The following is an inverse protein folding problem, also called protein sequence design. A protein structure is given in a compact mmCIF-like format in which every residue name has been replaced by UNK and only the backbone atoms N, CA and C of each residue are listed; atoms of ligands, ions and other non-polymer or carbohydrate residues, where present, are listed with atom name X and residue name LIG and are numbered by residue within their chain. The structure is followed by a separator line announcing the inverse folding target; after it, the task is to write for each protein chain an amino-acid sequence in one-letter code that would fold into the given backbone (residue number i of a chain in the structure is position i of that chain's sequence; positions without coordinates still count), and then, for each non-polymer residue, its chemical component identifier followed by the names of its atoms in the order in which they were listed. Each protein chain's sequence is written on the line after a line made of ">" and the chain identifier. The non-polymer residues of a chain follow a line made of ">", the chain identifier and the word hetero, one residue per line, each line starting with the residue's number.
data_IF_468375057959
#
_entry.id   IF_468375057959
#
_cell.length_a   1.000
_cell.length_b   1.000
_cell.length_c   1.000
_cell.angle_alpha   90.00
_cell.angle_beta   90.00
_cell.angle_gamma   90.00
#
_symmetry.space_group_name_H-M   'P 1'
#
loop_
_entity.id
_entity.type
_entity.pdbx_description
1 polymer ?
#
# COMPACT_ATOMS: atom_id res chain seq x y z
N UNK A 1 12.85 13.54 -8.51
CA UNK A 1 11.05 13.09 -7.78
C UNK A 1 12.19 11.76 -7.10
N UNK A 2 11.54 11.28 -6.14
CA UNK A 2 12.67 10.64 -5.34
C UNK A 2 11.55 8.88 -4.90
N UNK A 3 12.07 8.01 -4.61
CA UNK A 3 11.81 6.75 -4.28
C UNK A 3 11.86 6.69 -2.94
N UNK A 4 10.83 6.39 -1.79
CA UNK A 4 11.47 5.96 -0.81
C UNK A 4 10.59 4.60 -0.36
N UNK A 5 11.64 4.27 0.27
CA UNK A 5 11.34 2.27 0.73
C UNK A 5 11.39 2.41 1.98
N UNK A 6 10.39 1.84 2.95
CA UNK A 6 10.05 1.05 4.39
C UNK A 6 11.30 -0.23 4.39
N UNK A 7 12.26 -0.08 5.57
CA UNK A 7 12.58 -1.75 5.78
C UNK A 7 12.47 -1.78 7.30
N UNK A 8 11.74 -2.68 7.37
CA UNK A 8 11.05 -3.47 8.37
C UNK A 8 12.37 -3.82 9.48
N UNK A 9 12.84 -4.56 9.38
CA UNK A 9 13.94 -5.14 10.34
C UNK A 9 14.81 -4.66 10.33
N UNK A 10 15.25 -3.26 9.19
CA UNK A 10 16.33 -2.40 9.72
C UNK A 10 15.82 -1.29 10.04
N UNK A 11 14.54 -1.12 10.67
CA UNK A 11 14.21 0.27 11.25
C UNK A 11 14.44 1.51 10.28
N UNK A 12 14.34 1.37 8.68
CA UNK A 12 14.52 2.74 8.24
C UNK A 12 14.01 2.71 7.28
N UNK A 13 13.89 4.15 6.68
CA UNK A 13 13.60 4.74 5.08
C UNK A 13 14.79 4.86 4.20
N UNK A 14 14.87 4.08 2.92
CA UNK A 14 15.65 4.13 2.20
C UNK A 14 15.34 5.32 1.29
N UNK A 15 15.91 6.29 0.85
CA UNK A 15 15.95 7.20 -0.40
C UNK A 15 16.30 6.75 -1.82
N UNK A 16 15.94 6.33 -2.31
CA UNK A 16 16.64 6.37 -4.22
C UNK A 16 16.45 7.58 -4.49
N UNK A 17 17.08 7.70 -5.74
CA UNK A 17 17.05 8.82 -6.58
C UNK A 17 16.04 8.37 -8.55
N UNK A 18 15.01 8.84 -8.38
CA UNK A 18 14.42 8.41 -9.84
C UNK A 18 15.40 8.21 -10.55
N UNK A 19 15.68 9.28 -10.80
CA UNK A 19 16.58 9.72 -12.30
C UNK A 19 17.66 8.65 -12.60
N UNK A 20 18.40 8.20 -11.74
CA UNK A 20 19.49 7.95 -12.08
C UNK A 20 19.56 6.57 -11.14
N UNK A 21 18.37 5.90 -10.76
CA UNK A 21 17.89 4.74 -9.98
C UNK A 21 19.05 4.32 -8.93
N UNK A 22 19.70 5.73 -8.26
CA UNK A 22 20.89 5.18 -7.23
C UNK A 22 20.29 5.04 -5.88
N UNK A 23 20.61 4.08 -4.87
CA UNK A 23 20.71 4.51 -3.66
C UNK A 23 21.37 5.81 -3.37
N UNK A 24 20.40 6.15 -2.44
CA UNK A 24 20.88 7.55 -1.83
C UNK A 24 21.58 8.05 -0.53
N UNK A 25 20.58 7.65 0.06
CA UNK A 25 20.82 7.14 1.65
C UNK A 25 19.60 6.60 2.38
N UNK A 26 19.61 6.16 3.61
CA UNK A 26 19.11 5.51 4.81
C UNK A 26 18.70 6.42 6.05
N UNK A 27 17.55 7.01 6.23
CA UNK A 27 17.07 7.37 7.08
C UNK A 27 16.67 6.31 8.39
N UNK A 28 17.55 6.49 9.45
CA UNK A 28 17.36 5.45 10.46
C UNK A 28 16.50 5.85 11.73
N UNK A 29 15.69 4.70 12.04
CA UNK A 29 14.29 5.18 12.89
C UNK A 29 14.93 4.71 14.20
N UNK A 30 14.35 5.15 15.07
CA UNK A 30 14.54 4.84 16.61
C UNK A 30 14.52 3.40 17.18
N UNK A 31 14.91 2.34 17.98
CA UNK A 31 15.11 1.11 18.04
C UNK A 31 13.79 0.11 18.29
N UNK A 32 12.48 0.98 18.41
CA UNK A 32 10.93 0.62 18.40
C UNK A 32 10.49 0.71 17.36
N UNK A 33 10.59 1.73 15.86
CA UNK A 33 10.02 1.84 14.87
C UNK A 33 10.43 0.81 14.32
N UNK A 34 9.18 -0.10 13.69
CA UNK A 34 9.61 -0.69 12.77
C UNK A 34 8.15 -0.75 11.68
N UNK A 35 9.06 0.24 10.54
CA UNK A 35 8.05 0.78 9.60
C UNK A 35 7.75 -0.12 8.20
N UNK A 36 6.44 -0.75 8.60
CA UNK A 36 5.69 -1.70 7.37
C UNK A 36 5.12 -0.92 6.42
N UNK A 37 4.35 -0.11 6.94
CA UNK A 37 3.40 1.14 5.74
C UNK A 37 3.83 2.54 6.37
N UNK A 38 3.50 3.24 5.42
CA UNK A 38 3.34 4.92 5.39
C UNK A 38 2.95 5.66 4.57
N UNK A 39 2.61 6.77 5.09
CA UNK A 39 2.70 7.61 4.00
C UNK A 39 2.87 9.09 4.06
N UNK A 40 3.40 9.89 2.91
CA UNK A 40 4.32 10.86 2.82
C UNK A 40 2.70 12.31 2.82
N UNK A 41 3.58 13.37 3.16
CA UNK A 41 2.77 14.81 3.19
C UNK A 41 3.88 15.55 2.22
N UNK A 42 4.02 15.34 1.04
CA UNK A 42 4.53 16.33 0.00
C UNK A 42 5.13 17.77 0.25
N UNK A 43 4.18 18.60 0.84
CA UNK A 43 3.48 19.75 1.06
C UNK A 43 4.95 20.24 2.31
N UNK A 44 4.41 19.74 3.52
CA UNK A 44 5.32 19.53 4.72
C UNK A 44 6.68 18.90 5.11
N UNK A 45 7.10 17.67 3.74
CA UNK A 45 8.18 16.87 3.66
C UNK A 45 8.07 16.03 5.05
N UNK A 46 6.57 15.55 5.46
CA UNK A 46 6.44 14.55 6.66
C UNK A 46 6.18 13.52 6.36
N UNK A 47 6.60 11.97 6.72
CA UNK A 47 6.27 11.02 6.37
C UNK A 47 5.81 10.33 7.95
N UNK A 48 4.39 9.29 7.65
CA UNK A 48 3.54 9.11 8.85
C UNK A 48 3.92 7.57 8.99
N UNK A 49 4.34 7.12 10.20
CA UNK A 49 4.85 5.50 10.07
C UNK A 49 3.71 5.37 11.29
N UNK A 50 2.66 4.58 10.80
CA UNK A 50 2.16 3.52 11.86
C UNK A 50 2.80 2.27 12.54
N UNK A 51 2.88 2.34 13.69
CA UNK A 51 3.23 1.05 14.55
C UNK A 51 2.44 -0.30 14.78
N UNK A 52 2.66 -1.25 14.25
CA UNK A 52 2.15 -2.53 14.46
C UNK A 52 2.27 -3.14 16.11
N UNK A 53 3.50 -2.58 16.63
CA UNK A 53 3.91 -2.99 17.75
C UNK A 53 3.92 -2.48 19.02
N UNK A 54 3.82 -1.15 18.70
CA UNK A 54 3.37 -0.45 20.35
C UNK A 54 2.27 0.38 20.28
N UNK A 55 1.36 0.90 18.77
CA UNK A 55 0.31 1.81 18.75
C UNK A 55 0.57 3.21 18.45
N UNK A 56 1.74 3.01 18.28
CA UNK A 56 2.37 4.43 17.96
C UNK A 56 2.29 5.14 16.65
N UNK A 57 1.69 6.16 16.17
CA UNK A 57 2.02 6.82 15.19
C UNK A 57 3.09 7.91 15.33
N UNK A 58 4.10 7.78 14.33
CA UNK A 58 5.21 8.26 14.36
C UNK A 58 5.21 9.44 13.17
N UNK A 59 5.92 10.72 13.61
CA UNK A 59 5.88 11.77 12.42
C UNK A 59 7.43 12.11 12.24
N UNK A 60 8.35 11.59 11.11
CA UNK A 60 9.55 11.87 10.26
C UNK A 60 9.19 13.35 9.17
N UNK A 61 10.38 13.93 10.26
CA UNK A 61 10.58 15.28 9.17
C UNK A 61 11.94 14.38 7.81
N UNK A 62 11.38 14.56 6.67
CA UNK A 62 11.91 13.96 5.50
C UNK A 62 13.43 14.62 5.46
N UNK A 63 13.25 16.46 5.80
CA UNK A 63 14.42 16.73 5.34
C UNK A 63 15.63 17.05 6.13
N UNK A 64 15.41 16.60 7.08
CA UNK A 64 16.72 16.52 9.03
C UNK A 64 16.66 15.36 8.85
N UNK A 65 15.46 14.03 8.37
CA UNK A 65 15.50 12.70 8.54
C UNK A 65 15.30 12.41 10.29
N UNK A 66 14.87 13.19 11.17
CA UNK A 66 14.61 12.79 12.33
C UNK A 66 12.72 12.74 12.70
N UNK A 67 12.69 11.71 13.75
CA UNK A 67 10.90 11.94 14.43
C UNK A 67 10.84 13.29 14.88
N UNK A 68 10.00 13.74 14.62
CA UNK A 68 9.66 15.04 15.17
C UNK A 68 8.71 14.57 16.70
N UNK A 69 7.61 14.12 16.06
CA UNK A 69 6.52 13.54 16.57
C UNK A 69 6.25 12.34 16.74
N UNK A 70 5.28 11.73 17.97
CA UNK A 70 4.24 11.16 18.22
C UNK A 70 2.98 10.79 18.76
N UNK A 71 2.54 10.32 18.60
CA UNK A 71 0.93 10.08 18.87
C UNK A 71 0.29 8.88 19.36
N UNK A 72 0.27 8.63 20.42
CA UNK A 72 -0.23 7.57 21.02
C UNK A 72 -1.65 7.11 20.84
N UNK A 73 -2.02 6.11 19.61
CA UNK A 73 -3.18 5.67 19.56
C UNK A 73 -3.82 4.41 20.18
N UNK A 74 -2.57 3.69 20.58
CA UNK A 74 -2.81 1.92 20.97
C UNK A 74 -3.09 0.94 19.75
N UNK A 75 -3.18 0.21 20.50
CA UNK A 75 -3.74 -1.53 19.25
C UNK A 75 -2.53 -1.46 18.57
N UNK A 76 -3.28 -2.79 17.10
CA UNK A 76 -2.12 -2.55 16.15
C UNK A 76 -2.41 -2.26 14.75
N UNK A 77 -1.69 -1.02 14.70
CA UNK A 77 -2.15 -0.01 13.56
C UNK A 77 -0.94 -0.85 12.12
N UNK A 78 -1.64 -0.47 11.04
CA UNK A 78 -1.32 -1.58 9.75
C UNK A 78 -1.09 -0.77 8.73
N UNK A 79 -2.49 -0.15 8.55
CA UNK A 79 -1.96 0.65 7.34
C UNK A 79 -2.55 2.48 7.55
N UNK A 80 -2.10 3.36 6.37
CA UNK A 80 -2.20 4.58 6.31
C UNK A 80 -2.45 4.86 5.47
N UNK A 81 -3.49 6.69 5.27
CA UNK A 81 -3.50 7.07 3.86
C UNK A 81 -3.95 8.90 3.88
N UNK A 82 -3.39 9.63 3.82
CA UNK A 82 -3.44 11.01 4.25
C UNK A 82 -4.25 11.36 2.73
N UNK A 83 -5.46 12.37 3.05
CA UNK A 83 -6.34 13.04 2.37
C UNK A 83 -7.21 13.76 2.59
N UNK A 84 -7.14 15.33 2.36
CA UNK A 84 -7.56 16.50 2.61
C UNK A 84 -6.82 16.52 4.01
N UNK A 85 -5.58 16.71 4.35
CA UNK A 85 -5.42 16.85 5.70
C UNK A 85 -5.60 16.46 6.62
N UNK A 86 -6.04 15.17 6.53
CA UNK A 86 -6.40 13.75 7.54
C UNK A 86 -5.79 13.03 7.37
N UNK A 87 -5.15 12.26 8.34
CA UNK A 87 -4.98 10.86 7.91
C UNK A 87 -6.05 9.83 8.70
N UNK A 88 -6.07 8.41 8.00
CA UNK A 88 -6.83 7.89 8.17
C UNK A 88 -6.09 6.48 8.43
N UNK A 89 -6.13 5.83 9.73
CA UNK A 89 -5.19 4.59 10.02
C UNK A 89 -5.81 3.36 10.60
N UNK A 90 -5.33 2.32 9.88
CA UNK A 90 -6.41 1.23 10.43
C UNK A 90 -5.94 0.34 11.40
N UNK A 91 -6.65 -0.02 12.75
CA UNK A 91 -6.37 -0.66 13.62
C UNK A 91 -7.32 -1.91 13.61
N UNK A 92 -6.04 -2.72 13.96
CA UNK A 92 -6.31 -4.34 13.59
C UNK A 92 -7.51 -4.85 14.83
N UNK A 93 -6.60 -4.50 16.08
CA UNK A 93 -7.09 -5.01 17.20
C UNK A 93 -8.46 -3.90 17.87
N UNK A 94 -8.59 -2.93 17.47
CA UNK A 94 -10.21 -2.45 17.64
C UNK A 94 -11.39 -2.65 16.54
N UNK A 95 -10.78 -3.35 15.49
CA UNK A 95 -11.67 -3.11 14.60
C UNK A 95 -12.60 -1.70 13.95
N UNK A 96 -11.28 -0.84 13.55
CA UNK A 96 -11.77 0.28 13.57
C UNK A 96 -10.61 1.53 12.50
N UNK A 97 -10.84 2.59 12.35
CA UNK A 97 -10.05 3.41 11.62
C UNK A 97 -10.00 4.72 11.86
N UNK A 98 -9.26 5.36 12.45
CA UNK A 98 -8.86 6.57 13.65
C UNK A 98 -8.64 7.55 12.17
N UNK A 99 -9.19 8.80 12.84
CA UNK A 99 -8.51 9.84 11.91
C UNK A 99 -8.07 10.86 12.45
N UNK A 100 -7.27 11.47 12.29
CA UNK A 100 -5.82 12.65 13.13
C UNK A 100 -6.06 13.41 11.96
N UNK A 101 -6.22 14.91 12.43
CA UNK A 101 -5.85 15.96 11.36
C UNK A 101 -4.27 16.23 11.58
N UNK A 102 -4.06 16.70 10.31
CA UNK A 102 -2.32 16.48 10.68
C UNK A 102 -1.88 17.82 10.63
N UNK A 103 -2.49 19.37 11.30
CA UNK A 103 -2.18 20.16 11.52
C UNK A 103 -1.96 20.23 13.02
N UNK A 104 -2.90 19.62 13.66
CA UNK A 104 -2.93 19.76 15.10
C UNK A 104 -2.63 18.41 15.62
N UNK A 105 -2.03 17.32 14.51
CA UNK A 105 -1.68 15.86 15.55
C UNK A 105 -3.08 15.63 16.71
N UNK A 106 -4.14 15.96 16.24
CA UNK A 106 -5.57 15.69 17.22
C UNK A 106 -6.42 14.43 16.67
N UNK A 107 -6.73 13.50 17.57
CA UNK A 107 -8.00 12.56 16.96
C UNK A 107 -9.20 13.60 16.79
N UNK A 108 -10.08 12.96 15.68
CA UNK A 108 -11.11 13.96 14.72
C UNK A 108 -11.82 12.88 14.55
N UNK A 109 -11.43 11.75 15.25
CA UNK A 109 -12.98 10.63 14.79
C UNK A 109 -11.98 9.26 14.26
N UNK A 110 -13.12 8.15 15.24
CA UNK A 110 -12.68 6.91 15.04
C UNK A 110 -14.05 5.83 14.17
N UNK A 111 -14.42 5.63 13.49
CA UNK A 111 -14.95 4.81 12.57
C UNK A 111 -14.96 3.29 12.74
N UNK A 112 -15.71 2.63 13.84
CA UNK A 112 -16.09 1.31 13.93
C UNK A 112 -16.18 0.64 12.37
N UNK A 113 -15.41 -0.68 12.21
CA UNK A 113 -15.31 -1.49 11.06
C UNK A 113 -15.76 -2.98 11.59
N UNK A 114 -15.45 -3.73 10.24
CA UNK A 114 -15.30 -5.06 10.56
C UNK A 114 -13.90 -5.70 10.89
N UNK A 115 -14.42 -7.06 10.90
CA UNK A 115 -13.06 -7.57 11.85
C UNK A 115 -11.80 -7.33 10.85
N UNK A 116 -10.91 -7.02 11.42
CA UNK A 116 -9.62 -6.91 10.93
C UNK A 116 -9.33 -6.12 10.05
N UNK A 117 -9.65 -4.62 10.19
CA UNK A 117 -9.06 -4.17 8.91
C UNK A 117 -7.33 -4.19 8.39
N UNK A 118 -7.26 -4.22 7.35
CA UNK A 118 -5.66 -4.52 7.22
C UNK A 118 -5.11 -3.60 5.98
N UNK A 119 -5.78 -3.91 4.62
CA UNK A 119 -5.06 -3.12 3.53
C UNK A 119 -6.53 -2.05 2.94
N UNK A 120 -6.16 -0.39 2.58
CA UNK A 120 -7.07 0.15 2.32
C UNK A 120 -6.60 0.85 0.96
N UNK A 121 -7.31 1.76 0.55
CA UNK A 121 -7.43 2.81 -1.22
C UNK A 121 -7.99 3.80 -0.59
N UNK A 122 -8.22 4.93 -0.95
CA UNK A 122 -8.09 5.93 -1.16
C UNK A 122 -8.48 6.96 -2.13
N UNK A 123 -9.87 7.07 -2.75
CA UNK A 123 -10.23 8.15 -3.51
C UNK A 123 -10.41 9.72 -3.49
N UNK A 124 -9.79 10.05 -3.31
CA UNK A 124 -9.35 11.49 -2.91
C UNK A 124 -10.58 12.26 -3.48
N UNK A 125 -10.89 12.21 -5.00
CA UNK A 125 -11.64 12.87 -5.41
C UNK A 125 -13.13 12.51 -5.66
N UNK A 126 -13.33 11.85 -4.97
CA UNK A 126 -14.50 11.03 -4.55
C UNK A 126 -15.16 10.94 -3.34
N UNK A 127 -13.94 11.42 -2.26
CA UNK A 127 -13.93 11.80 -0.84
C UNK A 127 -14.06 10.10 -0.39
N UNK A 128 -13.24 8.76 -1.20
CA UNK A 128 -13.76 7.83 -0.56
C UNK A 128 -12.70 6.81 0.08
N UNK A 129 -12.92 5.95 1.09
CA UNK A 129 -12.09 5.20 1.62
C UNK A 129 -12.41 3.45 1.60
N UNK A 130 -12.02 2.67 1.13
CA UNK A 130 -12.22 1.65 1.05
C UNK A 130 -10.94 0.33 1.81
N UNK A 131 -11.67 -0.08 2.69
CA UNK A 131 -11.30 -0.94 3.60
C UNK A 131 -11.36 -2.12 3.35
N UNK A 132 -10.35 -3.15 2.92
CA UNK A 132 -10.47 -4.46 3.25
C UNK A 132 -10.29 -4.88 4.51
N UNK A 133 -11.54 -5.84 5.32
CA UNK A 133 -11.79 -6.17 6.42
C UNK A 133 -11.82 -8.29 5.66
N UNK A 134 -11.71 -8.86 6.96
CA UNK A 134 -11.21 -10.37 6.24
C UNK A 134 -12.72 -10.71 5.91
N UNK A 135 -13.66 -10.16 5.97
CA UNK A 135 -14.95 -11.12 5.35
C UNK A 135 -15.89 -9.80 4.51
N UNK A 136 -15.20 -8.53 4.82
CA UNK A 136 -16.14 -7.61 4.19
C UNK A 136 -15.24 -6.76 3.37
N UNK A 137 -15.90 -5.48 2.82
CA UNK A 137 -15.37 -4.32 1.86
C UNK A 137 -15.89 -3.06 2.59
N UNK A 138 -15.16 -2.42 3.27
CA UNK A 138 -16.08 -1.14 3.93
C UNK A 138 -16.00 -0.14 2.83
N UNK A 139 -16.70 0.30 2.51
CA UNK A 139 -16.52 2.07 2.17
C UNK A 139 -17.40 3.10 2.90
N UNK A 140 -15.89 4.15 2.96
CA UNK A 140 -16.01 5.18 3.92
C UNK A 140 -16.30 6.35 3.50
N UNK A 141 -17.26 7.00 3.84
CA UNK A 141 -17.21 8.48 3.07
C UNK A 141 -16.42 9.66 3.68
N UNK A 142 -14.90 10.13 3.32
CA UNK A 142 -14.36 10.91 4.41
C UNK A 142 -14.13 11.76 4.54
N UNK A 143 -15.43 12.69 4.19
CA UNK A 143 -15.74 13.81 4.83
C UNK A 143 -17.47 13.83 5.69
N UNK A 144 -17.69 13.01 5.58
CA UNK A 144 -19.07 12.92 7.22
C UNK A 144 -18.73 12.10 7.79
N UNK A 145 -17.29 10.92 7.48
CA UNK A 145 -16.74 9.83 8.51
C UNK A 145 -17.60 9.19 8.47
N UNK A 146 -18.75 8.60 7.68
CA UNK A 146 -18.66 7.59 8.07
C UNK A 146 -18.90 6.70 7.32
N UNK A 147 -19.40 5.15 7.54
CA UNK A 147 -19.56 4.02 6.04
C UNK A 147 -21.05 4.09 5.36
N UNK A 148 -20.25 4.49 4.40
CA UNK A 148 -21.67 4.53 3.27
C UNK A 148 -21.93 3.41 2.46
N UNK A 149 -20.87 2.79 2.08
CA UNK A 149 -21.55 1.39 1.46
C UNK A 149 -20.42 -0.14 2.45
N UNK A 150 -21.26 -1.46 2.07
CA UNK A 150 -20.92 -2.36 3.05
C UNK A 150 -21.06 -3.38 1.91
N UNK A 151 -19.80 -4.41 1.48
CA UNK A 151 -19.57 -5.36 0.68
C UNK A 151 -19.47 -6.85 1.84
N UNK A 152 -20.30 -7.23 1.75
CA UNK A 152 -20.03 -8.76 2.67
C UNK A 152 -19.73 -9.73 1.56
N UNK A 153 -18.60 -10.29 1.69
CA UNK A 153 -17.80 -11.18 1.25
C UNK A 153 -17.61 -13.07 1.51
N UNK A 154 -17.67 -13.94 0.82
CA UNK A 154 -17.30 -15.22 1.46
C UNK A 154 -15.71 -15.24 0.89
N UNK A 155 -14.84 -14.53 0.99
CA UNK A 155 -13.74 -14.64 0.17
C UNK A 155 -12.86 -13.91 1.45
N UNK A 156 -11.69 -14.30 2.24
CA UNK A 156 -10.32 -13.12 3.27
C UNK A 156 -9.99 -12.24 2.27
N UNK A 157 -10.70 -10.91 2.46
CA UNK A 157 -9.95 -9.80 1.42
C UNK A 157 -8.34 -9.68 2.34
N UNK A 158 -7.25 -8.54 1.92
CA UNK A 158 -6.39 -8.46 2.17
C UNK A 158 -6.07 -7.08 1.97
N UNK A 159 -6.04 -6.62 0.76
CA UNK A 159 -5.74 -5.40 0.26
C UNK A 159 -6.37 -4.82 -0.75
N UNK A 160 -6.73 -4.05 -0.22
CA UNK A 160 -7.37 -3.06 -1.53
C UNK A 160 -7.16 -2.04 -2.68
N UNK A 161 -7.50 -1.92 -3.93
CA UNK A 161 -6.42 -0.78 -4.94
C UNK A 161 -7.82 -0.77 -5.88
N UNK A 162 -7.99 0.87 -6.07
CA UNK A 162 -9.04 1.36 -7.08
C UNK A 162 -9.04 1.23 -8.34
N UNK A 163 -9.35 0.87 -9.09
CA UNK A 163 -8.86 1.52 -10.57
C UNK A 163 -10.27 2.57 -10.73
N UNK A 164 -9.67 3.72 -10.87
CA UNK A 164 -10.61 4.80 -11.20
C UNK A 164 -11.20 5.42 -11.99
N UNK A 165 -10.26 4.23 -13.23
CA UNK A 165 -10.16 4.77 -15.21
C UNK A 165 -11.80 3.12 -14.75
N UNK A 166 -11.84 2.95 -14.49
CA UNK A 166 -12.87 1.25 -14.62
C UNK A 166 -13.70 1.66 -13.61
N UNK A 167 -13.95 2.55 -12.42
CA UNK A 167 -14.65 2.31 -10.91
C UNK A 167 -14.56 1.11 -10.65
N UNK A 168 -13.76 -0.07 -10.44
CA UNK A 168 -13.80 -0.57 -9.97
C UNK A 168 -12.79 -0.95 -8.70
N UNK A 169 -13.30 -1.78 -7.83
CA UNK A 169 -11.87 -2.34 -6.67
C UNK A 169 -11.45 -3.49 -6.90
N UNK A 170 -10.53 -3.63 -6.73
CA UNK A 170 -9.95 -4.56 -6.55
C UNK A 170 -9.24 -5.33 -5.36
N UNK A 171 -9.41 -6.42 -5.11
CA UNK A 171 -8.98 -7.19 -3.89
C UNK A 171 -8.13 -8.17 -4.01
N UNK A 172 -7.14 -7.91 -3.45
CA UNK A 172 -6.10 -9.24 -3.06
C UNK A 172 -6.68 -9.94 -1.79
N UNK A 173 -6.74 -11.57 -1.79
CA UNK A 173 -7.06 -12.59 -0.98
C UNK A 173 -5.93 -13.06 -0.38
N UNK A 174 -6.21 -13.38 1.30
CA UNK A 174 -5.84 -14.77 1.51
C UNK A 174 -6.11 -15.89 1.36
N UNK A 175 -7.29 -16.53 0.37
CA UNK A 175 -7.82 -17.03 0.03
C UNK A 175 -6.84 -18.00 -1.47
N UNK A 176 -6.13 -17.01 -2.25
CA UNK A 176 -5.06 -16.79 -3.68
C UNK A 176 -6.09 -16.45 -4.12
N UNK A 177 -6.89 -15.69 -4.59
CA UNK A 177 -7.56 -14.75 -5.61
C UNK A 177 -7.61 -13.34 -5.69
N UNK A 178 -7.11 -13.06 -6.96
CA UNK A 178 -7.80 -11.18 -7.01
C UNK A 178 -9.54 -11.32 -7.54
N UNK A 179 -10.15 -10.24 -6.77
CA UNK A 179 -11.09 -10.40 -7.08
C UNK A 179 -12.33 -8.80 -7.54
N UNK A 180 -12.60 -8.81 -8.32
CA UNK A 180 -12.59 -7.51 -9.25
C UNK A 180 -14.71 -7.16 -8.43
N UNK A 181 -14.30 -6.16 -8.37
CA UNK A 181 -16.15 -5.57 -7.97
C UNK A 181 -16.45 -4.07 -8.47
N UNK A 182 -17.37 -4.27 -9.17
CA UNK A 182 -18.14 -3.26 -9.33
C UNK A 182 -18.37 -1.98 -8.34
N UNK A 183 -17.72 -0.58 -8.23
CA UNK A 183 -17.73 0.46 -7.48
C UNK A 183 -19.06 1.23 -7.29
N UNK A 184 -20.30 0.86 -8.16
CA UNK A 184 -21.20 1.17 -8.20
C UNK A 184 -22.48 0.64 -7.53
N UNK A 185 -22.24 -1.06 -8.35
CA UNK A 185 -23.87 -1.98 -8.23
C UNK A 185 -23.02 -2.82 -7.34
N UNK A 186 -21.61 -3.02 -6.57
CA UNK A 186 -21.49 -3.33 -5.39
C UNK A 186 -21.17 -4.95 -5.60
N UNK A 187 -21.02 -5.35 -7.11
CA UNK A 187 -21.10 -7.07 -7.10
C UNK A 187 -19.96 -7.32 -7.89
N UNK A 188 -19.66 -8.18 -7.16
CA UNK A 188 -18.12 -8.93 -8.07
C UNK A 188 -18.71 -9.55 -9.54
N UNK A 189 -17.99 -8.42 -10.76
CA UNK A 189 -18.03 -8.75 -12.14
C UNK A 189 -16.56 -9.57 -12.30
N UNK A 190 -15.76 -10.10 -11.75
CA UNK A 190 -14.51 -10.80 -11.92
C UNK A 190 -14.48 -11.98 -10.84
N UNK A 191 -13.45 -12.58 -10.58
CA UNK A 191 -12.90 -13.40 -9.76
C UNK A 191 -11.11 -13.93 -10.94
N UNK A 192 -10.06 -13.81 -10.36
CA UNK A 192 -8.85 -14.66 -11.03
C UNK A 192 -8.14 -15.27 -10.02
N UNK A 193 -8.54 -16.76 -10.15
CA UNK A 193 -8.12 -17.57 -8.80
C UNK A 193 -6.35 -17.98 -9.68
N UNK A 194 -5.23 -17.85 -10.20
CA UNK A 194 -4.48 -18.23 -10.73
C UNK A 194 -3.53 -17.81 -9.29
N UNK A 195 -3.74 -17.31 -8.14
CA UNK A 195 -2.98 -16.75 -7.36
C UNK A 195 -2.49 -17.74 -6.77
N UNK A 196 -1.51 -17.88 -5.58
CA UNK A 196 -1.48 -18.08 -3.95
C UNK A 196 -1.58 -17.56 -2.75
N UNK A 197 -0.97 -16.07 -2.68
CA UNK A 197 -0.87 -15.51 -2.09
C UNK A 197 -0.51 -14.02 -2.75
N UNK A 198 -1.57 -13.34 -2.81
CA UNK A 198 -1.77 -12.14 -3.84
C UNK A 198 -0.92 -11.36 -2.67
N UNK A 199 -0.56 -10.03 -2.77
CA UNK A 199 -0.85 -9.29 -1.54
C UNK A 199 -0.26 -7.74 -2.16
N UNK A 200 0.16 -6.92 -3.33
CA UNK A 200 0.11 -6.02 -3.61
C UNK A 200 -0.41 -5.92 -5.04
N UNK A 201 -1.31 -4.38 -5.55
CA UNK A 201 -1.61 -4.45 -7.00
C UNK A 201 -1.41 -3.10 -7.42
N UNK A 202 -0.59 -3.37 -8.91
CA UNK A 202 -0.67 -1.58 -9.01
C UNK A 202 -0.95 -1.65 -10.57
N UNK A 203 -1.50 -0.87 -11.43
CA UNK A 203 -1.75 -0.49 -12.96
C UNK A 203 -1.06 0.42 -13.60
N UNK A 204 -0.47 -0.27 -14.61
CA UNK A 204 -0.10 0.48 -15.69
C UNK A 204 -1.34 0.29 -16.61
N UNK A 205 -1.57 2.01 -17.00
CA UNK A 205 -3.21 2.51 -17.37
C UNK A 205 -2.44 2.28 -19.35
N UNK A 206 -1.37 3.15 -19.48
CA UNK A 206 -0.32 3.32 -21.16
C UNK A 206 -0.10 1.60 -21.83
N UNK A 207 0.59 0.82 -20.85
CA UNK A 207 0.86 -0.86 -21.11
C UNK A 207 -0.19 -1.27 -21.01
N UNK A 208 -1.08 -0.89 -20.28
CA UNK A 208 -2.49 -1.96 -20.48
C UNK A 208 -2.49 -2.89 -20.12
N UNK A 209 -1.90 -3.12 -18.33
CA UNK A 209 -0.88 -4.05 -18.03
C UNK A 209 -1.88 -3.75 -16.33
N UNK A 210 -1.67 -4.91 -15.30
CA UNK A 210 -2.27 -5.09 -14.18
C UNK A 210 -0.64 -5.96 -13.48
N UNK A 211 -0.29 -5.28 -12.67
CA UNK A 211 0.44 -6.21 -12.30
C UNK A 211 0.41 -6.94 -10.58
N UNK A 212 0.35 -7.74 -10.21
CA UNK A 212 0.24 -8.52 -8.76
C UNK A 212 0.97 -9.28 -8.06
N UNK A 213 1.80 -8.67 -7.24
CA UNK A 213 2.75 -9.55 -6.40
C UNK A 213 2.05 -10.77 -5.81
N UNK A 214 2.96 -11.59 -6.04
CA UNK A 214 2.62 -12.80 -5.51
C UNK A 214 3.55 -13.91 -5.04
N UNK A 215 3.24 -12.98 -3.02
CA UNK A 215 4.88 -13.92 -2.35
C UNK A 215 4.45 -15.31 -2.02
N UNK A 216 3.30 -16.01 -2.57
CA UNK A 216 3.04 -17.57 -2.62
C UNK A 216 3.74 -18.06 -3.76
N UNK A 217 4.09 -17.74 -4.58
CA UNK A 217 4.89 -18.24 -5.61
C UNK A 217 5.95 -17.54 -6.39
N UNK A 218 6.21 -16.51 -5.10
CA UNK A 218 7.28 -15.70 -5.67
C UNK A 218 7.62 -14.78 -7.07
N UNK A 219 6.37 -14.46 -7.46
CA UNK A 219 6.09 -13.88 -8.89
C UNK A 219 5.48 -12.49 -8.64
N UNK A 220 5.56 -11.84 -9.32
CA UNK A 220 5.13 -10.75 -9.54
C UNK A 220 3.67 -10.91 -11.09
N UNK A 221 2.88 -11.28 -11.10
CA UNK A 221 1.76 -11.81 -12.56
C UNK A 221 1.65 -10.23 -12.88
N UNK A 222 1.70 -10.51 -14.03
CA UNK A 222 1.55 -9.81 -15.32
C UNK A 222 -0.04 -10.04 -15.65
N UNK A 223 -1.48 -8.95 -16.03
CA UNK A 223 -2.59 -9.56 -16.54
C UNK A 223 -2.71 -8.57 -17.33
N UNK A 224 -3.53 -9.24 -18.15
CA UNK A 224 -4.32 -7.86 -19.57
C UNK A 224 -5.26 -7.42 -18.52
N UNK A 225 -5.26 -5.86 -19.06
CA UNK A 225 -5.91 -4.39 -18.18
C UNK A 225 -7.44 -4.98 -17.79
N UNK A 226 -8.14 -5.43 -19.70
CA UNK A 226 -9.14 -4.78 -20.07
C UNK A 226 -10.03 -6.19 -20.19
N UNK A 227 -9.01 -7.80 -20.04
CA UNK A 227 -9.70 -8.77 -19.45
C UNK A 227 -9.40 -9.42 -18.65
N UNK A 228 -8.48 -8.89 -17.82
CA UNK A 228 -8.20 -9.69 -16.20
C UNK A 228 -7.63 -11.01 -16.68
N UNK A 229 -7.01 -11.66 -17.50
CA UNK A 229 -6.25 -12.69 -17.82
C UNK A 229 -5.09 -12.52 -17.73
N UNK A 230 -4.14 -13.41 -17.19
CA UNK A 230 -2.83 -13.70 -17.01
C UNK A 230 -1.95 -13.44 -18.45
N UNK A 231 -1.00 -13.15 -18.80
CA UNK A 231 -0.63 -12.30 -19.93
C UNK A 231 1.10 -13.25 -19.19
N UNK A 232 1.85 -13.15 -18.40
CA UNK A 232 3.18 -13.15 -18.12
C UNK A 232 3.50 -13.17 -16.59
N UNK A 233 4.98 -13.33 -15.90
CA UNK A 233 5.33 -13.07 -14.83
C UNK A 233 6.61 -13.04 -14.76
N UNK A 234 6.82 -12.24 -13.84
CA UNK A 234 8.17 -11.90 -13.42
C UNK A 234 8.71 -12.79 -12.11
N UNK A 235 9.41 -13.25 -12.51
CA UNK A 235 10.09 -14.18 -11.24
C UNK A 235 11.44 -13.72 -10.24
N UNK A 236 11.05 -13.65 -8.79
CA UNK A 236 11.59 -13.09 -7.93
C UNK A 236 12.21 -14.03 -7.05
N UNK A 237 13.26 -13.84 -7.23
CA UNK A 237 14.77 -14.87 -6.34
C UNK A 237 13.82 -14.93 -4.62
N UNK A 238 13.48 -14.09 -4.36
CA UNK A 238 12.91 -13.81 -2.77
C UNK A 238 11.32 -13.61 -2.69
N UNK A 239 11.05 -12.73 -2.19
CA UNK A 239 10.08 -12.34 -1.46
C UNK A 239 9.30 -10.93 -2.24
N UNK A 240 8.33 -11.05 -3.21
CA UNK A 240 7.69 -9.40 -3.73
C UNK A 240 6.41 -9.50 -2.36
N UNK A 241 7.10 -8.53 -1.89
CA UNK A 241 5.76 -7.75 -1.32
C UNK A 241 5.18 -6.09 -1.83
N UNK A 242 5.96 -5.38 -2.07
CA UNK A 242 5.82 -4.03 -2.84
C UNK A 242 5.94 -4.01 -3.83
N UNK A 243 4.80 -3.80 -4.59
CA UNK A 243 4.76 -2.92 -5.90
C UNK A 243 4.61 -1.71 -5.87
N UNK A 244 5.27 -1.05 -6.80
CA UNK A 244 4.90 0.24 -7.30
C UNK A 244 5.02 0.68 -8.92
N UNK A 245 4.10 1.27 -9.13
CA UNK A 245 4.32 1.77 -10.54
C UNK A 245 4.91 3.55 -11.11
N UNK A 246 6.23 3.25 -11.36
CA UNK A 246 6.07 5.13 -11.41
C UNK A 246 5.14 5.74 -12.35
N UNK A 247 5.23 7.31 -11.43
CA UNK A 247 3.97 8.03 -12.52
C UNK A 247 4.23 8.21 -13.62
N UNK A 248 5.62 8.27 -14.20
CA UNK A 248 5.40 8.05 -16.08
C UNK A 248 5.11 6.63 -16.71
N UNK A 249 4.23 5.86 -15.75
CA UNK A 249 4.19 4.25 -16.58
C UNK A 249 5.32 3.08 -16.42
N UNK A 250 7.18 3.83 -16.85
CA UNK A 250 7.66 3.28 -17.49
C UNK A 250 8.51 2.62 -16.54
N UNK A 251 8.42 2.33 -15.07
CA UNK A 251 9.71 1.84 -14.25
C UNK A 251 8.05 1.07 -13.45
N UNK A 252 8.24 -0.44 -13.02
CA UNK A 252 7.95 -1.21 -12.06
C UNK A 252 8.94 -1.37 -11.11
N UNK A 253 9.00 -1.02 -10.06
CA UNK A 253 9.47 -0.76 -8.64
C UNK A 253 8.66 -1.94 -7.56
N UNK A 254 9.89 -3.37 -7.30
CA UNK A 254 9.36 -4.23 -6.51
C UNK A 254 10.32 -4.93 -5.47
N UNK A 255 9.70 -4.66 -4.34
CA UNK A 255 10.69 -5.03 -3.05
C UNK A 255 10.76 -6.55 -2.89
N UNK A 256 12.03 -6.94 -2.73
CA UNK A 256 12.05 -8.14 -2.82
C UNK A 256 12.30 -8.68 -1.26
N UNK A 257 11.72 -8.65 -0.47
CA UNK A 257 11.79 -8.66 1.28
C UNK A 257 12.87 -9.35 1.74
N UNK A 258 13.16 -10.41 0.95
CA UNK A 258 14.26 -11.66 1.53
C UNK A 258 15.39 -11.28 0.96
N UNK A 259 15.68 -10.69 -0.22
CA UNK A 259 17.14 -10.66 -0.41
C UNK A 259 17.72 -8.52 0.11
N UNK A 260 16.40 -8.09 0.81
CA UNK A 260 17.07 -6.72 1.10
C UNK A 260 17.14 -5.90 -0.63
N UNK A 261 16.41 -6.24 -1.14
CA UNK A 261 16.59 -5.62 -2.77
C UNK A 261 15.13 -4.62 -3.23
N UNK A 262 15.99 -3.68 -3.78
CA UNK A 262 14.50 -3.40 -4.89
C UNK A 262 14.79 -3.43 -6.28
N UNK A 263 14.12 -4.31 -6.81
CA UNK A 263 14.44 -4.54 -8.20
C UNK A 263 13.09 -3.73 -8.80
N UNK A 264 14.26 -2.97 -10.46
CA UNK A 264 13.22 -2.18 -11.03
C UNK A 264 13.66 -3.20 -12.47
N UNK A 265 12.11 -2.74 -13.00
CA UNK A 265 11.54 -3.06 -14.33
C UNK A 265 11.06 -2.39 -15.33
N UNK A 266 11.91 -2.52 -16.51
CA UNK A 266 10.87 -1.92 -17.54
C UNK A 266 9.67 -2.20 -17.88
N UNK A 267 8.84 -1.46 -18.08
CA UNK A 267 7.25 -1.94 -18.03
C UNK A 267 7.13 -2.31 -19.81
N UNK A 268 7.79 -1.56 -20.83
CA UNK A 268 7.57 -2.03 -21.77
C UNK A 268 7.91 -3.59 -22.41
N UNK A 269 8.58 -4.36 -21.79
CA UNK A 269 9.31 -5.41 -22.25
C UNK A 269 9.38 -6.51 -21.03
N UNK A 270 9.23 -6.15 -19.61
CA UNK A 270 9.52 -6.69 -18.92
C UNK A 270 10.75 -6.89 -18.15
N UNK A 271 11.66 -6.04 -18.78
CA UNK A 271 13.25 -6.83 -18.26
C UNK A 271 13.66 -6.00 -17.31
N UNK A 272 14.34 -6.43 -16.54
CA UNK A 272 15.25 -6.26 -15.51
C UNK A 272 16.00 -4.91 -15.48
N UNK A 273 16.04 -4.09 -15.43
CA UNK A 273 17.00 -2.73 -15.43
C UNK A 273 18.42 -2.65 -14.08
N UNK A 274 17.08 -2.62 -13.02
CA UNK A 274 18.65 -2.89 -11.92
C UNK A 274 17.91 -3.52 -10.06
N UNK A 275 18.81 -3.64 -9.79
CA UNK A 275 18.65 -4.24 -8.25
C UNK A 275 19.21 -3.15 -7.59
N UNK A 276 18.63 -2.90 -6.72
CA UNK A 276 19.21 -1.48 -5.50
C UNK A 276 19.39 -1.84 -4.32
N UNK A 277 20.27 -2.47 -3.70
CA UNK A 277 20.52 -2.71 -2.19
C UNK A 277 19.46 -1.63 -0.92
N UNK A 278 18.86 -1.74 -0.29
CA UNK A 278 18.00 -1.49 0.45
C UNK A 278 18.43 -1.85 1.86
N UNK A 279 17.65 -0.95 2.96
CA UNK A 279 17.65 -1.26 4.24
C UNK A 279 16.97 -3.28 4.12
N UNK A 280 17.02 -4.10 5.50
CA UNK A 280 16.29 -5.66 5.57
C UNK A 280 15.05 -5.25 6.19
N UNK A 281 14.23 -6.33 4.84
CA UNK A 281 12.67 -6.38 5.21
C UNK A 281 12.71 -5.49 4.23
N UNK A 282 12.68 -5.09 2.91
CA UNK A 282 11.77 -3.86 1.89
C UNK A 282 10.68 -3.77 2.33
N UNK A 283 9.03 -3.02 2.77
CA UNK A 283 8.08 -3.76 2.34
C UNK A 283 7.24 -2.62 1.08
N UNK A 284 7.09 -1.51 1.88
CA UNK A 284 6.40 -0.30 1.28
C UNK A 284 7.59 0.51 0.18
N UNK A 285 6.86 0.84 -0.63
CA UNK A 285 7.69 1.80 -1.78
C UNK A 285 6.55 3.11 -2.32
N UNK A 286 6.77 4.13 -2.35
CA UNK A 286 6.45 5.09 -2.59
C UNK A 286 7.12 5.90 -3.64
N UNK A 287 6.53 6.28 -4.81
CA UNK A 287 7.28 7.00 -5.85
C UNK A 287 6.49 8.65 -5.54
N UNK A 288 7.30 9.53 -5.70
CA UNK A 288 7.24 11.17 -5.12
C UNK A 288 7.77 12.00 -6.14
#
# INVERSE_FOLDING_TARGET
>A
MKVYVSNYLSRSISILDYSTLEFERDIKLDENIYPHNFCIDNRQQLAYIPSSLDGELYVLDLSIGKIIDNISIGGKLTNIALCNDELFISNEDSNSIYILDVKTSNPIGVIGVDNMPHGFDIDSINNRLYVACINSIICIDTISKSICKKIDTDFKSWHVKLDRNKKEIYTSTLDGKVVVIDEESLKIIKIIDEFLLPVQICFNYEAKKIYVADMGYKKVMILDYDTGKVLDYINIDGDPQGIQISIDYKLLFISDTKNNLIKVYNTSDNTLIKNIEVGKEPTTILCM
#
